data_IF_913786844537
#
_entry.id   IF_913786844537
#
_cell.length_a   1.000
_cell.length_b   1.000
_cell.length_c   1.000
_cell.angle_alpha   90.00
_cell.angle_beta   90.00
_cell.angle_gamma   90.00
#
_symmetry.space_group_name_H-M   'P 1'
#
loop_
_entity.id
_entity.type
_entity.pdbx_description
1 polymer ?
#
# COMPACT_ATOMS: atom_id res chain seq x y z
N UNK A 1 26.89 -15.50 -2.66
CA UNK A 1 26.24 -14.34 -1.53
C UNK A 1 25.62 -15.24 -1.10
N UNK A 2 25.07 -15.06 0.26
CA UNK A 2 24.46 -15.76 1.22
C UNK A 2 22.75 -15.33 1.36
N UNK A 3 22.32 -16.76 1.03
CA UNK A 3 20.71 -15.80 0.81
C UNK A 3 20.52 -16.47 2.34
N UNK A 4 20.52 -15.63 3.28
CA UNK A 4 19.67 -15.71 4.38
C UNK A 4 18.39 -15.93 4.06
N UNK A 5 17.64 -16.70 5.24
CA UNK A 5 15.82 -17.08 5.33
C UNK A 5 15.94 -15.46 5.90
N UNK A 6 15.61 -14.33 5.36
CA UNK A 6 15.22 -13.27 5.84
C UNK A 6 13.81 -12.63 5.42
N UNK A 7 12.87 -11.99 5.99
CA UNK A 7 12.05 -10.98 5.12
C UNK A 7 12.47 -10.48 4.25
N UNK A 8 11.58 -10.55 2.84
CA UNK A 8 12.27 -9.87 1.38
C UNK A 8 11.16 -8.49 1.90
N UNK A 9 12.45 -7.79 2.92
CA UNK A 9 11.87 -6.53 3.08
C UNK A 9 11.59 -5.51 2.15
N UNK A 10 12.55 -5.55 0.91
CA UNK A 10 12.92 -4.86 -0.36
C UNK A 10 11.44 -4.89 -1.12
N UNK A 11 11.46 -5.87 -1.45
CA UNK A 11 9.83 -6.64 -2.12
C UNK A 11 8.69 -5.80 -1.47
N UNK A 12 8.48 -5.67 -0.22
CA UNK A 12 7.60 -5.01 0.31
C UNK A 12 7.85 -4.06 0.63
N UNK A 13 8.66 -3.34 0.70
CA UNK A 13 9.31 -2.04 0.51
C UNK A 13 8.86 -1.05 -0.67
N UNK A 14 8.75 -2.23 -2.06
CA UNK A 14 8.46 -1.23 -3.16
C UNK A 14 6.89 -1.80 -3.24
N UNK A 15 6.46 -2.58 -2.75
CA UNK A 15 4.68 -2.54 -2.66
C UNK A 15 4.27 -1.17 -1.93
N UNK A 16 5.16 -0.99 -0.68
CA UNK A 16 4.61 0.06 -0.32
C UNK A 16 4.74 1.44 -0.64
N UNK A 17 5.59 1.85 -1.38
CA UNK A 17 5.95 2.91 -2.45
C UNK A 17 5.02 2.89 -3.52
N UNK A 18 4.59 1.53 -3.92
CA UNK A 18 3.94 1.66 -5.29
C UNK A 18 2.62 1.72 -4.49
N UNK A 19 2.14 1.56 -3.59
CA UNK A 19 0.40 2.05 -2.58
C UNK A 19 0.60 4.03 -2.35
N UNK A 20 1.60 4.27 -1.66
CA UNK A 20 2.00 5.52 -1.46
C UNK A 20 1.44 6.27 -2.82
N UNK A 21 2.06 6.13 -3.63
CA UNK A 21 2.19 6.78 -5.48
C UNK A 21 1.00 6.40 -5.84
N UNK A 22 0.29 5.40 -6.00
CA UNK A 22 -1.03 5.64 -6.74
C UNK A 22 -1.73 6.02 -5.43
N UNK A 23 -1.78 5.92 -4.51
CA UNK A 23 -2.80 6.54 -3.58
C UNK A 23 -2.74 8.50 -3.91
N UNK A 24 -1.57 9.07 -3.64
CA UNK A 24 -1.07 9.95 -4.11
C UNK A 24 -1.62 10.58 -5.39
N UNK A 25 -1.58 9.97 -6.15
CA UNK A 25 -1.71 10.46 -7.69
C UNK A 25 -3.19 10.15 -7.75
N UNK A 26 -4.18 9.40 -7.24
CA UNK A 26 -5.63 9.55 -7.21
C UNK A 26 -6.18 10.43 -5.87
N UNK A 27 -5.48 11.16 -5.40
CA UNK A 27 -5.96 11.94 -4.15
C UNK A 27 -5.55 13.00 -4.91
N UNK A 28 -4.82 13.72 -5.90
CA UNK A 28 -4.39 14.17 -6.53
C UNK A 28 -5.11 14.93 -7.02
N UNK A 29 -5.98 13.47 -8.57
CA UNK A 29 -6.78 13.68 -9.56
C UNK A 29 -8.20 14.21 -9.03
N UNK A 30 -8.61 13.33 -7.84
CA UNK A 30 -9.72 14.18 -7.46
C UNK A 30 -9.92 15.28 -6.74
N UNK A 31 -8.74 15.83 -6.03
CA UNK A 31 -8.66 17.40 -5.49
C UNK A 31 -9.06 18.45 -6.54
N UNK A 32 -8.60 18.25 -8.02
CA UNK A 32 -9.01 19.00 -8.93
C UNK A 32 -10.05 18.96 -9.72
N UNK A 33 -10.76 17.58 -9.53
CA UNK A 33 -12.38 17.30 -9.77
C UNK A 33 -13.30 17.38 -9.78
N UNK A 34 -13.26 16.92 -7.58
CA UNK A 34 -14.23 17.04 -6.87
C UNK A 34 -14.07 17.82 -5.96
N UNK A 35 -14.83 18.70 -5.66
CA UNK A 35 -15.29 19.30 -4.27
C UNK A 35 -16.49 18.78 -3.34
N UNK A 36 -16.14 19.69 -2.14
CA UNK A 36 -17.23 19.37 -1.15
C UNK A 36 -16.98 17.97 -0.42
N UNK A 37 -18.49 17.14 -0.29
CA UNK A 37 -18.30 16.52 0.39
C UNK A 37 -18.05 14.69 -0.85
N UNK A 38 -18.00 15.05 -2.12
CA UNK A 38 -17.87 14.19 -2.85
C UNK A 38 -16.32 13.91 -3.10
N UNK A 39 -15.57 14.94 -3.08
CA UNK A 39 -13.83 14.37 -2.16
C UNK A 39 -13.78 14.01 -0.95
N UNK A 40 -14.76 14.48 -0.03
CA UNK A 40 -14.16 14.13 1.74
C UNK A 40 -14.85 12.34 0.95
N UNK A 41 -15.80 11.95 0.84
CA UNK A 41 -15.96 10.30 0.40
C UNK A 41 -14.82 9.52 -0.47
N UNK A 42 -14.43 10.50 -1.57
CA UNK A 42 -13.56 9.77 -2.51
C UNK A 42 -12.03 9.74 -1.69
N UNK A 43 -11.49 10.37 -0.98
CA UNK A 43 -10.78 10.88 -0.03
C UNK A 43 -10.85 9.71 0.87
N UNK A 44 -12.02 9.20 1.17
CA UNK A 44 -11.82 8.29 2.32
C UNK A 44 -11.97 6.76 1.81
N UNK A 45 -12.99 6.62 0.61
CA UNK A 45 -12.73 5.27 -0.29
C UNK A 45 -11.24 4.71 -0.78
N UNK A 46 -10.45 5.79 -1.33
CA UNK A 46 -8.62 5.68 -1.81
C UNK A 46 -7.98 5.39 -0.84
N UNK A 47 -8.12 6.14 0.59
CA UNK A 47 -7.78 5.73 1.61
C UNK A 47 -7.38 4.31 2.36
N UNK A 48 -9.06 3.60 2.55
CA UNK A 48 -9.32 2.49 2.69
C UNK A 48 -8.77 1.32 1.87
N UNK A 49 -8.68 1.57 0.21
CA UNK A 49 -8.12 0.55 -0.54
C UNK A 49 -7.07 0.62 -0.09
N UNK A 50 -6.16 1.86 -0.30
CA UNK A 50 -4.71 2.41 0.15
C UNK A 50 -4.18 0.95 1.43
N UNK A 51 -4.87 1.12 2.84
CA UNK A 51 -5.08 0.54 3.66
C UNK A 51 -4.90 -0.56 3.83
N UNK A 52 -5.97 -1.25 2.92
CA UNK A 52 -6.23 -2.89 2.81
C UNK A 52 -4.82 -3.69 1.96
N UNK A 53 -4.94 -2.80 0.96
CA UNK A 53 -3.82 -3.46 0.27
C UNK A 53 -2.36 -3.33 1.04
N UNK A 54 -1.94 -2.38 2.05
CA UNK A 54 -0.84 -2.28 2.68
C UNK A 54 -0.83 -3.56 3.58
N UNK A 55 -2.19 -3.59 4.47
CA UNK A 55 -2.08 -4.49 5.39
C UNK A 55 -1.88 -6.13 4.86
N UNK A 56 -2.83 -6.48 3.12
CA UNK A 56 -2.46 -7.21 2.67
C UNK A 56 -0.82 -7.54 2.15
N UNK A 57 -0.56 -6.80 2.03
CA UNK A 57 1.14 -6.66 1.34
C UNK A 57 1.86 -7.14 2.67
N UNK A 58 1.36 -6.95 3.76
CA UNK A 58 2.40 -6.97 4.96
C UNK A 58 1.90 -8.16 5.55
N UNK A 59 0.77 -8.73 5.44
CA UNK A 59 0.92 -10.30 5.81
C UNK A 59 1.94 -11.02 5.15
N UNK A 60 1.66 -10.36 3.75
CA UNK A 60 2.03 -11.75 2.89
C UNK A 60 3.51 -11.69 3.33
N UNK A 61 4.36 -10.63 3.14
CA UNK A 61 5.82 -10.58 3.94
C UNK A 61 5.72 -11.08 5.03
N UNK A 62 5.28 -10.87 5.95
CA UNK A 62 4.75 -11.55 7.32
C UNK A 62 4.27 -13.32 7.06
N UNK A 63 4.16 -14.00 6.69
CA UNK A 63 3.98 -15.09 6.29
C UNK A 63 4.84 -15.93 5.72
N UNK A 64 5.71 -15.27 4.46
CA UNK A 64 6.55 -15.30 4.27
C UNK A 64 7.87 -15.88 5.22
N UNK A 65 7.90 -14.90 6.15
CA UNK A 65 9.29 -15.40 7.02
C UNK A 65 8.76 -16.27 8.00
N UNK A 66 7.58 -16.50 8.42
CA UNK A 66 7.17 -17.71 9.48
C UNK A 66 7.62 -19.13 8.43
N UNK A 67 6.85 -18.91 7.43
CA UNK A 67 7.15 -20.30 6.47
C UNK A 67 8.79 -20.61 6.10
N UNK A 68 9.96 -19.44 6.29
CA UNK A 68 11.24 -19.90 6.31
C UNK A 68 11.89 -20.02 7.48
N UNK A 69 11.25 -20.40 8.62
CA UNK A 69 11.89 -20.54 9.81
C UNK A 69 11.59 -22.10 9.89
#
# INVERSE_FOLDING_TARGET
MSSEPGIDTGRFGRTLVLIGFVTTVFLFLIAERLSGDTFRIGAIAIGTVALITAITGFLIAAGSAVDAT
#
